data_IF_290263684648
#
_entry.id   IF_290263684648
#
_cell.length_a   1.000
_cell.length_b   1.000
_cell.length_c   1.000
_cell.angle_alpha   90.00
_cell.angle_beta   90.00
_cell.angle_gamma   90.00
#
_symmetry.space_group_name_H-M   'P 1'
#
loop_
_entity.id
_entity.type
_entity.pdbx_description
1 polymer ?
#
# COMPACT_ATOMS: atom_id res chain seq x y z
N UNK A 1 13.97 -7.15 5.69
CA UNK A 1 13.36 -6.62 4.57
C UNK A 1 11.88 -7.48 3.97
N UNK A 2 11.48 -6.41 3.04
CA UNK A 2 10.08 -7.23 2.66
C UNK A 2 9.69 -8.19 1.47
N UNK A 3 9.07 -8.83 1.26
CA UNK A 3 8.74 -9.62 0.56
C UNK A 3 9.78 -10.66 0.32
N UNK A 4 11.13 -10.68 0.66
CA UNK A 4 12.83 -11.23 0.36
C UNK A 4 12.79 -11.18 -0.85
N UNK A 5 12.98 -9.70 -1.68
CA UNK A 5 13.44 -9.32 -3.02
C UNK A 5 15.16 -9.26 -2.37
N UNK A 6 15.73 -8.39 -1.59
CA UNK A 6 16.96 -7.91 -1.27
C UNK A 6 17.52 -8.47 0.20
N UNK A 7 18.62 -9.10 -0.28
CA UNK A 7 19.10 -9.45 1.51
C UNK A 7 18.95 -10.77 1.84
N UNK A 8 18.60 -11.75 0.86
CA UNK A 8 18.45 -13.33 0.97
C UNK A 8 19.67 -13.70 1.40
N UNK A 9 19.67 -14.26 2.74
CA UNK A 9 20.94 -14.98 3.17
C UNK A 9 20.17 -16.23 2.51
N UNK A 10 21.73 -17.11 1.78
CA UNK A 10 21.79 -19.06 1.64
C UNK A 10 20.88 -19.65 2.33
N UNK A 11 20.90 -19.12 3.79
CA UNK A 11 19.84 -20.06 4.48
C UNK A 11 18.16 -19.63 4.46
N UNK A 12 18.00 -18.41 4.71
CA UNK A 12 16.75 -18.45 3.87
C UNK A 12 16.11 -18.78 2.89
N UNK A 13 16.78 -18.74 1.72
CA UNK A 13 16.79 -19.43 0.38
C UNK A 13 16.55 -21.01 0.39
N UNK A 14 17.71 -21.16 1.09
CA UNK A 14 17.04 -22.74 1.11
C UNK A 14 16.01 -23.39 2.19
N UNK A 15 15.44 -22.77 2.77
CA UNK A 15 14.15 -22.40 3.81
C UNK A 15 13.19 -22.36 2.80
N UNK A 16 13.44 -21.31 1.95
CA UNK A 16 12.11 -21.10 1.10
C UNK A 16 11.92 -21.85 0.05
N UNK A 17 12.77 -22.86 -0.30
CA UNK A 17 13.08 -24.06 -1.45
C UNK A 17 12.79 -23.14 -3.03
N UNK A 18 12.77 -21.99 -2.79
CA UNK A 18 12.98 -20.99 -4.24
C UNK A 18 14.04 -19.97 -4.17
N UNK A 19 14.75 -19.38 -5.65
CA UNK A 19 15.58 -18.58 -5.90
C UNK A 19 14.80 -16.83 -5.34
N UNK A 20 13.35 -16.81 -5.31
CA UNK A 20 12.89 -15.61 -4.79
C UNK A 20 11.46 -15.60 -3.98
N UNK A 21 11.63 -14.74 -2.76
CA UNK A 21 9.90 -14.45 -2.21
C UNK A 21 9.11 -14.39 -3.64
N UNK A 22 9.11 -13.37 -4.35
CA UNK A 22 7.98 -13.68 -5.97
C UNK A 22 7.36 -14.64 -6.61
N UNK A 23 8.88 -15.62 -6.34
CA UNK A 23 8.53 -17.42 -6.69
C UNK A 23 7.61 -17.37 -5.54
N UNK A 24 7.94 -17.88 -4.11
CA UNK A 24 7.46 -17.93 -2.96
C UNK A 24 5.73 -17.81 -2.97
N UNK A 25 5.53 -16.07 -3.31
CA UNK A 25 4.00 -15.59 -3.33
C UNK A 25 3.22 -16.51 -3.97
N UNK A 26 3.44 -17.44 -5.04
CA UNK A 26 2.39 -17.88 -6.13
C UNK A 26 2.34 -19.30 -4.96
N UNK A 27 3.34 -19.60 -4.49
CA UNK A 27 3.23 -21.52 -4.34
C UNK A 27 2.52 -21.62 -3.11
N UNK A 28 1.53 -23.09 -2.79
CA UNK A 28 1.02 -23.10 -1.03
C UNK A 28 1.81 -22.59 -0.30
N UNK A 29 3.01 -23.41 -0.13
CA UNK A 29 3.70 -22.68 1.44
C UNK A 29 4.04 -21.13 1.64
N UNK A 30 4.07 -20.70 0.36
CA UNK A 30 4.00 -19.01 0.60
C UNK A 30 2.86 -18.08 1.35
N UNK A 31 2.05 -19.07 1.85
CA UNK A 31 0.78 -18.54 2.60
C UNK A 31 1.36 -17.31 3.75
N UNK A 32 2.59 -17.65 4.55
CA UNK A 32 2.81 -16.92 5.33
C UNK A 32 3.44 -15.30 4.88
N UNK A 33 4.42 -15.43 4.27
CA UNK A 33 4.99 -14.55 3.42
C UNK A 33 3.26 -13.68 2.86
N UNK A 34 2.12 -14.41 2.09
CA UNK A 34 1.56 -13.68 1.68
C UNK A 34 0.24 -12.89 2.66
N UNK A 35 0.36 -13.69 4.04
CA UNK A 35 -0.07 -12.99 5.11
C UNK A 35 0.60 -11.77 5.64
N UNK A 36 1.75 -11.95 5.75
CA UNK A 36 3.01 -11.01 6.48
C UNK A 36 2.77 -9.98 5.31
N UNK A 37 2.69 -9.92 4.10
CA UNK A 37 2.47 -8.29 3.23
C UNK A 37 1.02 -7.88 2.90
N UNK A 38 0.03 -8.68 3.33
CA UNK A 38 -1.31 -8.23 3.64
C UNK A 38 -0.77 -7.15 4.97
N UNK A 39 -0.67 -7.92 5.90
CA UNK A 39 -0.33 -6.86 7.25
C UNK A 39 0.29 -5.75 7.11
N UNK A 40 1.62 -6.51 6.69
CA UNK A 40 2.27 -5.07 6.35
C UNK A 40 1.57 -3.83 5.63
N UNK A 41 1.02 -4.25 4.40
CA UNK A 41 0.51 -3.18 3.12
C UNK A 41 -0.82 -2.79 4.33
N UNK A 42 -1.72 -3.59 4.90
CA UNK A 42 -2.60 -2.42 5.51
C UNK A 42 -2.57 -1.64 6.87
N UNK A 43 -0.97 -2.33 7.57
CA UNK A 43 -0.61 -0.88 8.92
C UNK A 43 0.41 -0.07 8.14
N UNK A 44 0.25 -0.28 7.01
CA UNK A 44 1.50 0.98 7.23
C UNK A 44 0.30 2.14 5.71
N UNK A 45 -0.70 1.59 5.40
CA UNK A 45 -2.45 2.48 4.60
C UNK A 45 -2.65 2.98 5.70
N UNK A 46 -3.00 2.27 7.17
CA UNK A 46 -3.43 3.38 8.08
C UNK A 46 -2.40 4.03 8.74
N UNK A 47 -1.63 3.35 9.05
CA UNK A 47 -0.20 4.51 9.04
C UNK A 47 -0.31 6.09 8.29
N UNK A 48 -0.04 5.31 7.21
CA UNK A 48 -0.35 7.20 6.35
C UNK A 48 -1.75 8.17 6.50
N UNK A 49 -2.72 7.21 6.93
CA UNK A 49 -3.84 7.81 7.32
C UNK A 49 -4.32 8.83 8.61
N UNK A 50 -3.79 7.81 9.57
CA UNK A 50 -2.87 8.75 11.21
C UNK A 50 -1.99 9.58 10.35
N UNK A 51 -1.43 9.94 9.56
CA UNK A 51 0.01 11.16 9.74
C UNK A 51 -1.48 12.29 9.41
N UNK A 52 -2.24 11.83 8.08
CA UNK A 52 -3.28 12.99 7.67
C UNK A 52 -4.09 13.40 9.11
N UNK A 53 -4.76 12.42 9.39
CA UNK A 53 -5.65 12.70 10.33
C UNK A 53 -5.32 12.88 11.69
N UNK A 54 -4.39 12.74 12.67
CA UNK A 54 -3.35 13.35 13.28
C UNK A 54 -2.78 15.03 13.53
N UNK A 55 -2.75 14.95 12.28
CA UNK A 55 -2.48 16.36 12.02
C UNK A 55 -3.24 17.59 12.64
N UNK A 56 -3.43 17.79 13.12
CA UNK A 56 -4.75 18.54 13.87
C UNK A 56 -4.14 20.07 14.21
N UNK A 57 -3.07 20.66 13.37
CA UNK A 57 -2.80 21.90 12.52
C UNK A 57 -4.10 22.80 12.30
N UNK A 58 -3.20 23.82 10.93
CA UNK A 58 -4.52 24.55 10.89
C UNK A 58 -4.59 23.54 9.25
N UNK A 59 -5.58 23.90 8.62
CA UNK A 59 -5.93 23.05 7.09
C UNK A 59 -4.60 23.36 6.24
N UNK A 60 -4.59 24.18 6.26
CA UNK A 60 -3.00 24.38 5.18
C UNK A 60 -1.97 23.81 5.44
N UNK A 61 -1.34 23.34 7.01
CA UNK A 61 -0.32 22.41 7.07
C UNK A 61 -0.88 20.94 6.74
N UNK A 62 -2.20 20.60 7.02
CA UNK A 62 -2.90 19.57 6.73
C UNK A 62 -2.74 19.05 4.87
N UNK A 63 -3.25 20.34 4.36
CA UNK A 63 -2.80 20.47 2.66
C UNK A 63 -1.57 19.48 2.86
N UNK A 64 -0.91 20.56 3.36
CA UNK A 64 0.61 20.55 2.78
C UNK A 64 1.32 18.87 3.05
N UNK A 65 0.88 18.30 4.19
CA UNK A 65 0.85 17.20 4.55
C UNK A 65 0.82 15.93 3.46
N UNK A 66 -0.84 16.52 2.85
CA UNK A 66 -1.39 15.21 2.21
C UNK A 66 -0.98 15.27 0.86
N UNK A 67 -0.03 16.63 0.40
CA UNK A 67 0.72 17.10 -0.30
C UNK A 67 1.94 16.32 -0.49
N UNK A 68 2.73 16.49 0.40
CA UNK A 68 3.89 15.67 0.69
C UNK A 68 3.98 14.15 0.41
N UNK A 69 2.76 13.05 1.34
CA UNK A 69 2.31 11.61 0.58
C UNK A 69 1.89 11.91 -0.66
N UNK A 70 1.21 12.84 -1.50
CA UNK A 70 1.02 12.63 -2.88
C UNK A 70 2.53 12.41 -3.40
N UNK A 71 3.32 13.28 -3.18
CA UNK A 71 4.52 13.10 -3.75
C UNK A 71 5.37 11.77 -3.73
N UNK A 72 5.54 11.32 -2.40
CA UNK A 72 5.75 9.95 -1.92
C UNK A 72 5.31 8.95 -2.87
N UNK A 73 3.87 9.04 -3.05
CA UNK A 73 3.00 8.12 -3.99
C UNK A 73 3.84 8.34 -4.96
N UNK A 74 4.28 9.67 -6.17
CA UNK A 74 4.98 9.60 -7.18
C UNK A 74 6.02 9.35 -7.26
N UNK A 75 7.07 9.14 -6.34
CA UNK A 75 8.21 8.55 -6.18
C UNK A 75 8.26 7.54 -6.50
N UNK A 76 7.48 6.72 -5.93
CA UNK A 76 6.99 5.21 -5.68
C UNK A 76 6.30 4.59 -6.71
N UNK A 77 6.15 5.00 -7.53
CA UNK A 77 5.45 5.03 -8.37
C UNK A 77 6.39 4.86 -10.19
N UNK A 78 7.26 6.38 -9.96
CA UNK A 78 7.98 6.66 -10.92
C UNK A 78 9.50 6.17 -10.72
N UNK A 79 9.94 6.67 -9.81
CA UNK A 79 11.31 6.50 -9.31
C UNK A 79 11.80 5.09 -8.89
N UNK A 80 11.26 4.77 -7.66
CA UNK A 80 11.55 3.76 -6.90
C UNK A 80 10.79 2.19 -7.80
N UNK A 81 9.96 2.52 -8.67
CA UNK A 81 8.90 0.89 -9.40
C UNK A 81 9.01 0.04 -8.11
N UNK A 82 8.20 0.67 -7.42
CA UNK A 82 8.06 0.18 -5.98
C UNK A 82 5.95 0.43 -5.93
N UNK A 83 5.56 -0.60 -6.68
CA UNK A 83 4.10 -0.94 -6.78
C UNK A 83 3.50 -1.11 -5.51
N UNK A 84 3.90 -2.18 -4.38
CA UNK A 84 3.22 -2.53 -3.43
C UNK A 84 3.47 -1.61 -2.42
N UNK A 85 4.43 -0.45 -2.23
CA UNK A 85 4.48 0.98 -1.38
C UNK A 85 3.73 2.06 -2.00
N UNK A 86 3.53 1.96 -3.45
CA UNK A 86 2.79 3.19 -4.17
C UNK A 86 1.41 2.51 -3.51
N UNK A 87 1.25 1.38 -3.44
CA UNK A 87 -0.53 0.97 -3.39
C UNK A 87 -0.65 1.21 -2.16
N UNK A 88 -0.04 0.88 -0.61
CA UNK A 88 -0.37 1.40 0.84
C UNK A 88 -0.56 2.79 0.63
N UNK A 89 0.06 3.70 0.06
CA UNK A 89 0.11 5.38 0.35
C UNK A 89 -1.06 5.45 -0.39
N UNK A 90 -1.63 5.50 -1.97
CA UNK A 90 -2.83 5.06 -2.68
C UNK A 90 -4.12 5.07 -1.60
N UNK A 91 -3.88 3.49 -1.22
CA UNK A 91 -5.19 3.11 -0.06
C UNK A 91 -5.43 4.43 0.77
N UNK A 92 -4.20 4.55 1.54
CA UNK A 92 -4.45 5.36 2.59
C UNK A 92 -5.39 6.83 2.41
N UNK A 93 -5.10 7.65 0.77
CA UNK A 93 -5.47 8.69 0.58
C UNK A 93 -7.01 8.54 -0.22
N UNK A 94 -7.56 6.84 -0.40
CA UNK A 94 -8.87 6.44 -0.85
C UNK A 94 -9.87 6.06 0.08
N UNK A 95 -9.11 5.88 1.62
CA UNK A 95 -9.89 5.62 2.76
C UNK A 95 -11.28 7.08 2.70
N UNK A 96 -12.31 6.37 2.91
CA UNK A 96 -13.61 7.07 3.41
C UNK A 96 -13.07 8.45 4.52
N UNK A 97 -12.15 7.74 5.16
CA UNK A 97 -11.99 9.03 6.47
C UNK A 97 -11.12 10.42 5.66
N UNK A 98 -10.22 9.86 4.87
CA UNK A 98 -9.23 10.98 4.08
C UNK A 98 -9.81 11.47 3.10
N UNK A 99 -10.42 10.68 2.19
CA UNK A 99 -11.49 11.06 1.13
C UNK A 99 -12.34 12.18 1.36
N UNK A 100 -13.03 12.09 2.62
CA UNK A 100 -13.89 13.16 2.97
C UNK A 100 -13.80 14.51 3.28
N UNK A 101 -12.34 14.78 3.42
CA UNK A 101 -11.54 16.00 4.31
C UNK A 101 -11.72 17.04 3.24
N UNK A 102 -13.19 17.70 2.70
CA UNK A 102 -13.73 18.19 1.60
C UNK A 102 -12.92 19.61 1.37
N UNK A 103 -12.55 19.93 2.82
CA UNK A 103 -11.62 21.52 3.01
C UNK A 103 -10.16 21.48 3.03
N UNK A 104 -10.10 20.20 3.29
CA UNK A 104 -8.35 19.56 3.09
C UNK A 104 -8.39 19.51 1.62
N UNK A 105 -8.84 18.65 0.98
CA UNK A 105 -8.59 18.41 -0.71
C UNK A 105 -8.93 19.86 -1.14
N UNK A 106 -9.83 20.73 -0.51
CA UNK A 106 -9.86 21.73 -1.00
C UNK A 106 -8.73 23.05 -1.26
N UNK A 107 -8.15 22.89 0.06
CA UNK A 107 -6.82 23.39 0.15
C UNK A 107 -6.06 23.62 -0.54
N UNK A 108 -5.67 21.83 -0.64
CA UNK A 108 -4.35 20.98 -1.64
C UNK A 108 -4.82 21.47 -3.14
N UNK A 109 -6.04 21.42 -3.27
CA UNK A 109 -5.98 22.22 -4.71
C UNK A 109 -5.87 23.52 -5.08
N UNK A 110 -6.19 24.80 -3.87
CA UNK A 110 -5.65 25.69 -3.99
C UNK A 110 -3.90 26.22 -4.48
N UNK A 111 -3.59 25.41 -3.03
CA UNK A 111 -2.00 25.89 -3.18
C UNK A 111 -1.08 24.66 -3.54
N UNK A 112 -1.66 24.01 -3.79
CA UNK A 112 -0.58 23.19 -4.44
C UNK A 112 -1.37 22.18 -5.63
N UNK A 113 -1.83 22.75 -6.95
CA UNK A 113 -2.52 22.43 -7.70
C UNK A 113 -2.03 21.10 -8.67
N UNK A 114 -0.70 21.41 -9.04
CA UNK A 114 -0.53 20.42 -9.51
C UNK A 114 -0.24 18.86 -8.88
N UNK A 115 0.28 18.76 -7.24
CA UNK A 115 0.38 17.65 -6.22
C UNK A 115 -1.17 17.94 -6.89
N UNK A 116 -2.88 18.37 -6.86
CA UNK A 116 -4.07 17.82 -6.86
C UNK A 116 -4.34 17.34 -8.27
N UNK A 117 -3.75 17.44 -9.66
CA UNK A 117 -3.95 17.57 -10.85
C UNK A 117 -3.03 15.97 -10.92
N UNK A 118 -1.49 15.64 -10.14
CA UNK A 118 -1.17 14.14 -10.38
C UNK A 118 -1.89 13.66 -9.66
N UNK A 119 -2.40 13.42 -8.37
CA UNK A 119 -3.27 12.59 -7.94
C UNK A 119 -4.39 12.19 -8.69
N UNK A 120 -5.09 13.47 -9.16
CA UNK A 120 -6.82 13.30 -9.60
C UNK A 120 -6.57 12.09 -11.32
N UNK A 121 -5.37 12.88 -11.65
CA UNK A 121 -5.48 12.45 -13.09
C UNK A 121 -4.40 11.76 -13.69
N UNK A 122 -3.25 11.11 -12.98
CA UNK A 122 -2.30 10.27 -13.26
C UNK A 122 -2.49 9.26 -12.35
N UNK A 123 -2.17 9.17 -11.06
CA UNK A 123 -1.96 8.72 -9.40
C UNK A 123 -3.19 7.38 -9.51
N UNK A 124 -4.39 8.36 -9.52
CA UNK A 124 -5.37 7.15 -8.81
C UNK A 124 -6.14 6.41 -10.03
N UNK A 125 -5.95 7.20 -11.55
CA UNK A 125 -6.39 6.20 -12.85
C UNK A 125 -5.61 5.35 -13.02
N UNK A 126 -3.80 5.68 -12.45
CA UNK A 126 -3.08 4.21 -13.15
C UNK A 126 -3.43 3.52 -11.85
N UNK A 127 -3.65 3.38 -10.63
CA UNK A 127 -4.00 2.51 -9.54
C UNK A 127 -5.24 2.08 -10.04
N UNK A 128 -6.26 2.10 -10.70
CA UNK A 128 -7.06 2.24 -10.75
C UNK A 128 -7.03 1.00 -11.81
N UNK A 129 -6.13 1.43 -12.89
CA UNK A 129 -6.10 0.65 -14.33
C UNK A 129 -5.24 -0.99 -13.93
N UNK A 130 -4.26 -0.17 -12.79
CA UNK A 130 -3.54 -1.75 -12.49
C UNK A 130 -4.65 -2.79 -11.85
N UNK A 131 -5.53 -2.45 -10.56
CA UNK A 131 -6.22 -3.41 -9.77
C UNK A 131 -7.27 -3.75 -11.33
N UNK A 132 -7.81 -3.23 -12.11
CA UNK A 132 -8.59 -3.56 -12.94
C UNK A 132 -8.17 -4.77 -13.79
N UNK A 133 -6.60 -4.88 -14.13
CA UNK A 133 -5.60 -5.69 -14.93
C UNK A 133 -5.48 -5.11 -16.68
N UNK A 134 -6.06 -3.87 -16.42
CA UNK A 134 -5.71 -2.97 -18.00
C UNK A 134 -4.23 -2.34 -18.38
N UNK A 135 -3.55 -2.38 -16.72
CA UNK A 135 -1.99 -1.48 -17.04
C UNK A 135 -0.89 -2.50 -16.51
N UNK A 136 0.21 -2.50 -17.12
CA UNK A 136 1.46 -3.37 -16.68
C UNK A 136 2.58 -2.48 -16.58
N UNK A 137 3.34 -2.53 -15.62
CA UNK A 137 4.50 -1.88 -14.74
C UNK A 137 5.54 -2.44 -15.50
N UNK A 138 6.07 -1.56 -16.54
CA UNK A 138 7.73 -1.40 -17.28
C UNK A 138 8.68 -2.75 -16.30
N UNK A 139 8.70 -3.55 -16.30
CA UNK A 139 10.05 -4.93 -15.82
C UNK A 139 11.37 -3.63 -16.01
N UNK A 140 11.69 -3.45 -16.75
CA UNK A 140 12.79 -2.39 -16.60
C UNK A 140 13.32 -1.51 -15.22
N UNK A 141 11.90 -1.11 -15.07
CA UNK A 141 12.00 0.30 -13.80
C UNK A 141 11.26 -0.62 -12.85
N UNK A 142 10.45 -1.60 -12.44
CA UNK A 142 10.02 -2.03 -11.33
C UNK A 142 10.89 -2.86 -10.27
N UNK A 143 11.04 -2.30 -9.33
CA UNK A 143 11.38 -2.79 -8.38
C UNK A 143 11.07 -3.99 -7.26
N UNK A 144 9.54 -3.70 -7.12
CA UNK A 144 8.80 -4.41 -6.49
C UNK A 144 7.09 -4.28 -7.23
N UNK A 145 6.28 -5.63 -7.78
CA UNK A 145 5.57 -5.68 -8.74
C UNK A 145 4.42 -5.48 -8.12
N UNK A 146 3.13 -5.03 -8.87
CA UNK A 146 1.77 -4.88 -8.31
C UNK A 146 1.49 -6.33 -8.01
N UNK A 147 1.47 -6.74 -6.40
CA UNK A 147 1.15 -8.35 -5.73
C UNK A 147 0.16 -8.15 -5.10
N UNK A 148 -0.67 -7.60 -4.67
CA UNK A 148 -2.22 -6.93 -3.98
C UNK A 148 -3.18 -8.22 -4.76
N UNK A 149 -3.57 -8.22 -5.91
CA UNK A 149 -4.66 -8.79 -6.71
C UNK A 149 -4.60 -9.87 -6.15
N UNK A 150 -3.14 -10.76 -6.87
CA UNK A 150 -2.75 -11.90 -6.42
C UNK A 150 -3.01 -12.26 -4.85
N UNK A 151 -1.94 -11.65 -3.82
CA UNK A 151 -2.53 -12.13 -2.26
C UNK A 151 -3.65 -12.04 -1.68
N UNK A 152 -4.48 -11.51 -2.28
CA UNK A 152 -6.18 -10.99 -1.67
C UNK A 152 -6.96 -12.41 -2.77
N UNK A 153 -7.19 -13.10 -3.90
CA UNK A 153 -7.48 -14.22 -4.76
C UNK A 153 -6.71 -15.14 -3.65
N UNK A 154 -5.53 -15.60 -3.37
CA UNK A 154 -5.07 -16.79 -3.10
C UNK A 154 -5.47 -16.94 -1.59
N UNK A 155 -5.87 -15.73 -0.75
CA UNK A 155 -5.98 -15.77 0.93
C UNK A 155 -7.53 -15.65 1.09
N UNK A 156 -7.90 -15.39 0.32
CA UNK A 156 -9.78 -15.27 0.22
C UNK A 156 -9.72 -14.20 1.69
N UNK A 157 -9.03 -13.11 1.73
CA UNK A 157 -8.78 -12.25 2.83
C UNK A 157 -9.74 -11.71 3.50
N UNK A 158 -10.83 -11.67 4.45
CA UNK A 158 -11.65 -11.06 4.64
C UNK A 158 -12.01 -9.73 5.03
N UNK A 159 -10.62 -9.03 5.01
CA UNK A 159 -9.82 -7.74 5.07
C UNK A 159 -10.43 -6.79 3.68
N UNK A 160 -11.07 -7.37 2.56
CA UNK A 160 -10.93 -6.49 1.91
C UNK A 160 -11.98 -5.78 2.30
N UNK A 161 -11.57 -4.03 1.53
CA UNK A 161 -12.20 -2.94 1.90
C UNK A 161 -13.54 -3.29 2.04
N UNK A 162 -14.51 -2.66 2.27
CA UNK A 162 -15.96 -2.40 1.92
C UNK A 162 -16.24 -2.06 0.58
N UNK A 163 -15.18 -1.90 -0.24
CA UNK A 163 -15.03 -1.38 -1.78
C UNK A 163 -15.26 -2.98 -2.58
N UNK A 164 -16.44 -3.11 -2.70
CA UNK A 164 -16.06 -4.76 -3.79
C UNK A 164 -14.86 -5.12 -4.89
N UNK A 165 -14.75 -5.86 -4.23
CA UNK A 165 -13.26 -6.75 -4.93
C UNK A 165 -13.30 -5.93 -6.33
N UNK A 166 -12.31 -5.37 -7.48
CA UNK A 166 -12.76 -5.57 -8.26
C UNK A 166 -13.46 -7.04 -9.51
N UNK A 167 -12.80 -8.13 -8.91
CA UNK A 167 -13.37 -9.28 -9.20
C UNK A 167 -14.33 -9.77 -8.86
N UNK A 168 -15.17 -9.19 -7.80
CA UNK A 168 -16.41 -9.66 -7.30
C UNK A 168 -17.90 -8.66 -8.76
N UNK A 169 -17.16 -8.20 -9.02
CA UNK A 169 -18.45 -7.58 -10.82
C UNK A 169 -18.11 -9.07 -11.43
N UNK A 170 -19.82 -9.53 -12.02
CA UNK A 170 -20.14 -10.52 -13.00
C UNK A 170 -19.48 -10.40 -14.08
N UNK A 171 -19.57 -8.87 -14.70
CA UNK A 171 -19.29 -9.31 -15.85
C UNK A 171 -17.93 -9.15 -16.34
N UNK A 172 -16.95 -8.87 -15.20
CA UNK A 172 -15.65 -8.27 -16.08
C UNK A 172 -14.28 -9.26 -14.76
N UNK A 173 -15.06 -9.70 -13.76
CA UNK A 173 -14.38 -10.31 -12.84
C UNK A 173 -13.77 -11.68 -13.54
N UNK A 174 -13.82 -12.23 -13.96
CA UNK A 174 -12.89 -13.77 -14.32
C UNK A 174 -11.78 -12.98 -15.54
N UNK A 175 -12.20 -12.10 -16.24
CA UNK A 175 -11.03 -11.64 -17.22
C UNK A 175 -9.94 -10.51 -16.51
N UNK A 176 -10.94 -10.05 -15.56
CA UNK A 176 -9.69 -9.51 -13.85
C UNK A 176 -8.65 -10.28 -13.66
N UNK A 177 -9.51 -11.87 -13.19
CA UNK A 177 -8.70 -12.95 -12.43
C UNK A 177 -7.45 -13.40 -13.48
N UNK A 178 -8.04 -13.66 -14.51
CA UNK A 178 -6.74 -14.20 -15.26
C UNK A 178 -5.87 -13.65 -15.57
N UNK A 179 -5.95 -12.19 -15.82
CA UNK A 179 -4.94 -11.24 -15.85
C UNK A 179 -3.93 -11.21 -15.07
N UNK A 180 -4.55 -11.48 -13.50
CA UNK A 180 -3.47 -11.33 -12.28
C UNK A 180 -2.69 -12.50 -12.45
N UNK A 181 -3.52 -13.72 -12.41
CA UNK A 181 -2.70 -15.14 -12.32
C UNK A 181 -1.57 -15.22 -13.68
N UNK A 182 -2.27 -14.56 -14.73
CA UNK A 182 -0.72 -14.58 -15.86
C UNK A 182 -0.02 -13.76 -15.28
N UNK A 183 -0.01 -12.45 -14.75
CA UNK A 183 1.16 -11.51 -13.99
C UNK A 183 2.18 -11.79 -13.49
N UNK A 184 1.26 -13.00 -12.57
CA UNK A 184 1.76 -14.13 -11.35
C UNK A 184 2.88 -14.33 -11.85
N UNK A 185 2.62 -15.48 -12.70
CA UNK A 185 3.57 -16.53 -13.19
C UNK A 185 4.37 -15.13 -13.59
N UNK A 186 4.45 -14.88 -14.36
CA UNK A 186 5.38 -13.93 -15.07
C UNK A 186 6.22 -12.96 -13.91
N UNK A 187 5.74 -12.89 -12.80
CA UNK A 187 6.32 -12.11 -11.34
C UNK A 187 7.10 -13.41 -10.54
N UNK A 188 6.88 -14.59 -10.98
CA UNK A 188 7.41 -15.80 -10.52
C UNK A 188 8.80 -15.94 -10.82
N UNK A 189 8.39 -15.66 -12.68
CA UNK A 189 9.27 -16.10 -13.17
C UNK A 189 10.51 -15.05 -13.16
N UNK A 190 10.33 -14.31 -13.05
CA UNK A 190 11.13 -12.67 -12.85
C UNK A 190 11.96 -12.25 -11.79
N UNK A 191 11.96 -13.18 -10.71
CA UNK A 191 12.12 -12.59 -9.45
C UNK A 191 13.35 -11.71 -9.06
N UNK A 192 14.35 -12.22 -10.11
CA UNK A 192 15.79 -12.05 -10.11
C UNK A 192 15.80 -10.22 -10.86
N UNK A 193 14.97 -9.56 -11.62
CA UNK A 193 14.81 -8.58 -12.37
C UNK A 193 14.44 -7.64 -11.41
N UNK A 194 13.99 -7.86 -10.45
CA UNK A 194 13.06 -7.17 -9.39
C UNK A 194 14.27 -6.94 -8.40
N UNK A 195 14.85 -7.92 -8.12
CA UNK A 195 16.00 -7.82 -6.99
C UNK A 195 17.07 -7.02 -7.65
N UNK A 196 17.51 -7.22 -9.01
CA UNK A 196 18.61 -6.09 -9.89
C UNK A 196 17.97 -4.57 -9.55
N UNK A 197 16.83 -4.06 -10.36
CA UNK A 197 16.28 -3.11 -10.24
C UNK A 197 16.31 -2.56 -8.75
N UNK A 198 16.16 -2.76 -7.68
CA UNK A 198 16.23 -2.96 -5.96
C UNK A 198 17.48 -2.83 -5.81
N UNK A 199 18.21 -3.16 -6.12
CA UNK A 199 19.90 -3.26 -6.22
C UNK A 199 20.60 -1.74 -6.60
N UNK A 200 19.99 -1.80 -8.29
CA UNK A 200 20.49 -0.72 -9.00
C UNK A 200 19.94 0.52 -8.05
N UNK A 201 18.93 0.67 -7.85
CA UNK A 201 18.21 2.16 -6.99
C UNK A 201 18.33 2.21 -5.92
N UNK A 202 18.87 1.40 -5.16
CA UNK A 202 19.53 1.67 -3.79
C UNK A 202 21.07 1.71 -3.40
N UNK A 203 21.63 1.57 -4.63
CA UNK A 203 23.03 1.65 -5.16
C UNK A 203 23.33 3.13 -4.06
N UNK A 204 24.30 2.93 -3.25
CA UNK A 204 24.77 4.12 -2.33
C UNK A 204 23.55 5.23 -1.56
N UNK A 205 22.84 3.91 -1.50
CA UNK A 205 21.93 4.88 -0.41
C UNK A 205 22.46 4.63 1.03
N UNK A 206 22.27 5.88 1.79
CA UNK A 206 22.76 5.28 3.09
C UNK A 206 21.44 5.39 3.74
N UNK A 207 20.79 4.36 4.44
CA UNK A 207 20.13 4.20 5.44
C UNK A 207 20.35 4.96 6.80
N UNK A 208 18.92 6.16 7.03
CA UNK A 208 18.85 6.56 8.53
C UNK A 208 17.92 5.03 9.75
N UNK A 209 18.65 4.99 10.84
CA UNK A 209 18.19 3.77 10.75
C UNK A 209 16.69 3.97 12.28
N UNK A 210 16.33 5.13 12.29
CA UNK A 210 15.47 5.68 12.58
C UNK A 210 14.70 5.64 11.51
N UNK A 211 14.81 6.17 10.86
CA UNK A 211 13.41 6.17 9.39
C UNK A 211 13.22 4.80 9.09
N UNK A 212 14.06 3.53 9.01
CA UNK A 212 13.91 2.39 8.85
C UNK A 212 13.13 2.01 9.87
N UNK A 213 13.04 2.38 11.17
CA UNK A 213 12.53 1.73 12.03
C UNK A 213 11.26 1.89 11.82
N UNK A 214 10.77 3.53 11.38
CA UNK A 214 9.38 3.79 11.31
C UNK A 214 8.67 3.10 10.04
N UNK A 215 9.20 2.25 9.41
CA UNK A 215 8.85 1.36 8.02
C UNK A 215 8.81 -0.06 8.78
N UNK A 216 8.96 -0.49 9.89
CA UNK A 216 9.18 -1.90 10.35
C UNK A 216 7.45 -1.96 10.73
N UNK A 217 6.99 -3.00 10.03
CA UNK A 217 5.76 -3.60 10.09
C UNK A 217 5.13 -3.75 11.99
N UNK A 218 6.24 -4.32 12.35
CA UNK A 218 6.39 -4.12 14.01
C UNK A 218 6.34 -3.08 14.60
N UNK A 219 6.58 -2.28 14.58
CA UNK A 219 6.81 -0.76 15.17
C UNK A 219 5.73 -0.31 14.82
N UNK A 220 5.57 -0.33 13.63
CA UNK A 220 4.06 0.55 13.52
C UNK A 220 2.46 -0.03 13.79
N UNK A 221 2.59 -1.42 14.13
CA UNK A 221 1.74 -2.37 14.96
C UNK A 221 1.49 -1.71 16.30
N UNK A 222 2.48 -1.70 16.71
CA UNK A 222 2.99 -1.27 18.33
C UNK A 222 2.81 -0.03 18.38
N UNK A 223 3.00 1.20 17.62
CA UNK A 223 2.49 2.58 17.16
C UNK A 223 0.97 2.57 17.37
N UNK A 224 0.15 1.84 16.62
CA UNK A 224 -1.15 2.23 16.30
C UNK A 224 -2.15 1.37 17.56
N UNK A 225 -1.27 0.32 17.50
CA UNK A 225 -2.66 -0.69 18.80
C UNK A 225 -1.80 -0.92 19.79
N UNK A 226 -0.61 -0.23 20.41
CA UNK A 226 -0.28 -0.34 21.43
C UNK A 226 0.54 -2.31 22.09
N UNK A 227 1.70 -2.14 22.70
CA UNK A 227 2.24 -3.26 23.17
C UNK A 227 1.19 -4.77 22.92
N UNK A 228 -0.05 -4.46 23.81
CA UNK A 228 -1.08 -5.52 23.70
C UNK A 228 -1.75 -5.77 23.01
N UNK A 229 -2.07 -4.70 22.14
CA UNK A 229 -3.04 -4.65 21.38
C UNK A 229 -2.48 -4.93 20.25
N UNK A 230 -0.98 -5.05 19.83
CA UNK A 230 -0.78 -5.09 18.65
C UNK A 230 -0.57 -6.69 18.32
N UNK A 231 -1.02 -7.49 19.29
CA UNK A 231 -0.98 -9.15 19.54
C UNK A 231 -2.50 -10.03 19.31
N UNK A 232 -3.64 -8.89 19.09
CA UNK A 232 -5.22 -9.19 19.08
C UNK A 232 -4.99 -9.66 17.42
N UNK A 233 -6.31 -10.40 17.02
CA UNK A 233 -6.29 -10.82 16.08
C UNK A 233 -6.60 -9.82 15.10
N UNK A 234 -6.12 -9.61 13.49
CA UNK A 234 -5.99 -8.54 12.49
C UNK A 234 -7.58 -8.11 12.95
N UNK A 235 -9.11 -8.94 12.20
CA UNK A 235 -10.29 -8.11 12.26
C UNK A 235 -10.61 -7.14 13.39
N UNK A 236 -10.26 -7.93 14.44
CA UNK A 236 -10.98 -6.82 15.83
C UNK A 236 -9.74 -5.59 15.73
N UNK A 237 -8.90 -5.59 15.34
CA UNK A 237 -7.39 -4.37 15.60
C UNK A 237 -8.44 -3.36 14.45
N UNK A 238 -8.48 -3.94 12.94
CA UNK A 238 -8.57 -2.97 11.79
C UNK A 238 -9.95 -2.68 12.49
N UNK A 239 -11.22 -3.23 12.85
CA UNK A 239 -11.90 -2.62 13.03
C UNK A 239 -12.31 -1.68 14.04
N UNK A 240 -11.51 -1.93 15.62
CA UNK A 240 -11.16 -0.82 16.12
C UNK A 240 -10.50 0.56 15.26
N UNK A 241 -9.74 0.18 14.97
CA UNK A 241 -8.82 1.45 14.28
C UNK A 241 -9.74 2.10 13.05
N UNK A 242 -10.95 1.66 12.17
CA UNK A 242 -11.31 2.25 11.62
C UNK A 242 -12.43 3.11 12.33
N UNK A 243 -13.12 3.10 13.58
CA UNK A 243 -13.57 3.60 14.21
C UNK A 243 -12.51 4.80 14.67
N UNK A 244 -11.26 5.02 15.11
CA UNK A 244 -10.94 5.49 15.67
C UNK A 244 -10.31 6.78 14.46
N UNK A 245 -9.99 6.16 12.90
CA UNK A 245 -9.79 6.96 12.35
C UNK A 245 -11.25 7.94 11.54
N UNK A 246 -12.77 7.16 11.99
CA UNK A 246 -13.57 7.86 12.00
C UNK A 246 -13.76 9.35 12.51
N UNK A 247 -13.79 8.94 13.65
CA UNK A 247 -13.20 9.92 14.95
C UNK A 247 -12.79 10.91 14.67
N UNK A 248 -11.28 10.53 14.22
CA UNK A 248 -10.68 11.95 13.70
C UNK A 248 -10.83 12.51 13.06
N UNK A 249 -11.22 12.13 11.85
CA UNK A 249 -11.85 13.06 10.76
C UNK A 249 -13.16 13.55 11.13
N UNK A 250 -14.09 13.36 11.39
CA UNK A 250 -15.20 14.15 12.27
C UNK A 250 -14.69 15.09 13.01
N UNK A 251 -13.09 15.03 13.42
CA UNK A 251 -12.73 16.30 14.56
C UNK A 251 -12.38 17.04 13.94
N UNK A 252 -11.50 16.42 12.60
CA UNK A 252 -10.78 17.78 11.91
C UNK A 252 -12.07 18.50 11.03
N UNK A 253 -13.33 17.53 10.32
CA UNK A 253 -13.95 17.99 9.92
C UNK A 253 -15.58 17.83 9.56
N UNK A 254 -16.16 18.43 10.77
CA UNK A 254 -17.56 17.70 11.32
C UNK A 254 -18.58 17.69 10.12
N UNK A 255 -19.15 16.69 9.62
CA UNK A 255 -19.79 16.66 8.93
C UNK A 255 -21.00 17.61 9.20
N UNK A 256 -21.20 18.21 7.79
CA UNK A 256 -22.56 19.40 7.22
C UNK A 256 -23.87 18.34 8.34
N UNK A 257 -24.50 19.06 9.22
CA UNK A 257 -25.54 18.95 9.85
C UNK A 257 -26.87 19.25 8.71
N UNK A 258 -27.45 18.19 7.90
CA UNK A 258 -28.78 18.33 7.49
C UNK A 258 -29.75 19.33 8.36
N UNK A 259 -30.06 20.41 7.83
CA UNK A 259 -31.22 20.82 8.58
C UNK A 259 -32.47 20.43 8.25
#
# INVERSE_FOLDING_TARGET
>A
MVAKILGVTPEVQRMMGVSSGMELLTLPHGQKLRLDLLERLQTMSIMFAVDVLGCTGTTEERAGLLHKIIQIAAELKSTMGNMFGFTAVMRALELPQVSRLEQTWTALRQRHTEGAILYDKTLRPFMKSLNDGRESCPLSNTSFPHVLPLLSLLEQSIVADEGTDPWESTEVGVDVVMFHLGAARTIAQLGGIYRSNAESKLQGFQDQAELLELFLTDFQMRLLWGSRGAEEGQVPRYAKFDQVLTALSNRLEPPVRSR
#
